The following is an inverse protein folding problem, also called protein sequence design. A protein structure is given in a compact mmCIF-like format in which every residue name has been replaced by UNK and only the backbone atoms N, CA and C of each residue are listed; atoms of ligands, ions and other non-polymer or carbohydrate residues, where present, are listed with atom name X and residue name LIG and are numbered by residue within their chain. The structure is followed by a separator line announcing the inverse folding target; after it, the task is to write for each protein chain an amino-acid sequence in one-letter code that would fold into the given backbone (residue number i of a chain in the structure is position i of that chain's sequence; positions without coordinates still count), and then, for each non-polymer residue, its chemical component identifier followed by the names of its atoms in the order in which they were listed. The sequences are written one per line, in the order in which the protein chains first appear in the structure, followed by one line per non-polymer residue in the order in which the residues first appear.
data_IF_270825934190
#
_entry.id   IF_270825934190
#
_cell.length_a   1.000
_cell.length_b   1.000
_cell.length_c   1.000
_cell.angle_alpha   90.00
_cell.angle_beta   90.00
_cell.angle_gamma   90.00
#
_symmetry.space_group_name_H-M   'P 1'
#
loop_
_entity.id
_entity.type
_entity.pdbx_description
1 polymer ?
#
# COMPACT_ATOMS: atom_id res chain seq x y z
N UNK A 1 -5.13 12.78 4.52
CA UNK A 1 -5.89 13.55 3.89
C UNK A 1 -5.23 14.80 3.48
N UNK A 2 -4.52 14.77 2.03
CA UNK A 2 -4.14 16.21 1.24
C UNK A 2 -5.15 17.19 1.16
N UNK A 3 -5.13 18.28 1.32
CA UNK A 3 -6.14 19.78 1.47
C UNK A 3 -6.69 19.64 0.08
N UNK A 4 -6.42 18.46 -1.11
CA UNK A 4 -7.18 18.98 -2.39
C UNK A 4 -8.03 17.51 -2.24
N UNK A 5 -8.04 16.59 -0.97
CA UNK A 5 -9.13 15.86 -1.28
C UNK A 5 -8.80 14.72 -2.28
N UNK A 6 -7.30 14.49 -2.37
CA UNK A 6 -6.94 13.29 -3.16
C UNK A 6 -6.32 12.31 -1.72
N UNK A 7 -6.01 11.04 -2.16
CA UNK A 7 -5.39 9.82 -1.33
C UNK A 7 -4.34 9.12 -2.36
N UNK A 8 -3.13 8.99 -1.77
CA UNK A 8 -2.35 8.30 -2.67
C UNK A 8 -1.81 6.92 -1.89
N UNK A 9 -1.73 6.22 -2.45
CA UNK A 9 -2.26 4.68 -2.01
C UNK A 9 -0.62 3.77 -2.84
N UNK A 10 0.26 3.84 -1.95
CA UNK A 10 2.07 2.61 -2.11
C UNK A 10 1.00 1.02 -2.05
N UNK A 11 0.81 0.72 -3.40
CA UNK A 11 0.27 -0.81 -3.33
C UNK A 11 1.79 -1.72 -3.94
N UNK A 12 1.68 -2.51 -2.93
CA UNK A 12 2.64 -3.68 -3.74
C UNK A 12 2.15 -5.07 -3.59
N UNK A 13 2.55 -5.62 -4.67
CA UNK A 13 2.14 -6.75 -4.87
C UNK A 13 3.01 -8.20 -4.63
N UNK A 14 4.05 -7.50 -4.09
CA UNK A 14 5.60 -8.69 -4.20
C UNK A 14 6.37 -9.21 -5.40
N UNK A 15 5.62 -8.55 -6.55
CA UNK A 15 5.94 -9.08 -8.37
C UNK A 15 7.32 -8.32 -8.40
N UNK A 16 7.71 -6.95 -8.05
CA UNK A 16 8.74 -7.09 -7.56
C UNK A 16 9.22 -5.92 -6.55
N UNK A 17 10.19 -4.53 -6.85
CA UNK A 17 10.68 -4.11 -5.61
C UNK A 17 9.59 -2.89 -5.08
N UNK A 18 9.89 -2.06 -6.56
CA UNK A 18 9.19 -1.02 -6.22
C UNK A 18 7.24 -0.65 -6.31
N UNK A 19 6.71 -0.69 -5.51
CA UNK A 19 5.46 -0.39 -5.13
C UNK A 19 4.66 0.70 -6.29
N UNK A 20 2.90 0.44 -6.62
CA UNK A 20 3.18 1.10 -7.50
C UNK A 20 2.43 2.19 -7.07
N UNK A 21 2.35 3.10 -7.36
CA UNK A 21 1.25 4.31 -6.61
C UNK A 21 -0.25 4.33 -7.44
N UNK A 22 -0.80 4.26 -6.60
CA UNK A 22 -2.25 4.70 -6.91
C UNK A 22 -3.33 6.13 -6.74
N UNK A 23 -3.56 7.09 -6.93
CA UNK A 23 -3.74 8.17 -7.03
C UNK A 23 -5.68 7.92 -7.28
N UNK A 24 -6.42 8.43 -5.94
CA UNK A 24 -7.51 8.05 -5.40
C UNK A 24 -8.39 9.51 -5.29
N UNK A 25 -8.71 9.71 -5.58
CA UNK A 25 -10.11 10.92 -6.07
C UNK A 25 -11.11 10.96 -4.70
N UNK A 26 -11.39 11.47 -3.50
CA UNK A 26 -12.37 11.69 -2.93
C UNK A 26 -13.87 11.75 -3.82
N UNK A 27 -13.66 11.70 -4.92
CA UNK A 27 -15.43 11.42 -5.62
C UNK A 27 -15.74 9.81 -5.84
N UNK A 28 -14.85 8.95 -5.33
CA UNK A 28 -14.93 7.95 -5.48
C UNK A 28 -16.37 7.80 -3.84
N UNK A 29 -17.28 6.79 -4.32
CA UNK A 29 -18.40 6.38 -3.42
C UNK A 29 -18.19 5.88 -1.88
N UNK A 30 -17.15 5.54 -1.91
CA UNK A 30 -16.13 5.24 -0.84
C UNK A 30 -15.09 5.28 -0.31
N UNK A 31 -14.55 6.52 -0.81
CA UNK A 31 -13.71 7.18 0.33
C UNK A 31 -13.21 7.12 1.04
N UNK A 32 -14.38 7.81 1.89
CA UNK A 32 -14.80 8.12 3.49
C UNK A 32 -14.49 7.28 4.35
N UNK A 33 -15.43 6.61 3.60
CA UNK A 33 -15.90 5.03 4.67
C UNK A 33 -14.70 4.06 4.92
N UNK A 34 -13.95 3.84 3.33
CA UNK A 34 -13.25 2.84 2.91
C UNK A 34 -11.94 3.47 2.69
N UNK A 35 -11.61 4.23 1.84
CA UNK A 35 -9.82 4.70 1.31
C UNK A 35 -9.31 5.33 2.59
N UNK A 36 -9.90 6.47 3.15
CA UNK A 36 -9.68 7.47 4.39
C UNK A 36 -9.61 6.32 5.72
N UNK A 37 -10.09 4.91 5.50
CA UNK A 37 -9.34 4.21 6.73
C UNK A 37 -8.48 3.40 6.62
N UNK A 38 -7.97 3.18 4.99
CA UNK A 38 -6.90 2.20 5.15
C UNK A 38 -5.31 2.14 5.73
N UNK A 39 -4.91 1.64 6.68
CA UNK A 39 -3.81 1.41 7.12
C UNK A 39 -2.85 -0.01 6.35
N UNK A 40 -1.48 0.64 7.27
CA UNK A 40 -0.35 -0.38 6.39
C UNK A 40 -0.88 -2.16 6.71
N UNK A 41 -0.85 -2.92 5.53
CA UNK A 41 -1.19 -4.41 5.27
C UNK A 41 -2.87 -4.67 5.46
N UNK A 42 -3.65 -3.52 4.85
CA UNK A 42 -4.29 -4.17 4.21
C UNK A 42 -4.78 -4.22 2.71
N UNK A 43 -5.12 -5.32 2.37
CA UNK A 43 -5.13 -6.03 0.86
C UNK A 43 -6.68 -5.04 0.30
N UNK A 44 -6.06 -4.46 -0.97
CA UNK A 44 -6.72 -3.70 -2.01
C UNK A 44 -6.91 -4.44 -4.00
N UNK A 45 -7.83 -4.17 -3.61
CA UNK A 45 -7.95 -4.31 -5.54
C UNK A 45 -8.59 -3.18 -6.05
N UNK A 46 -7.48 -2.59 -6.85
CA UNK A 46 -7.41 -0.95 -7.97
C UNK A 46 -7.98 -1.10 -9.10
N UNK A 47 -8.90 -0.50 -9.59
CA UNK A 47 -9.12 -0.62 -10.75
C UNK A 47 -9.02 0.68 -11.54
N UNK A 48 -8.29 1.22 -12.31
CA UNK A 48 -7.93 2.61 -12.82
C UNK A 48 -7.07 2.08 -14.04
N UNK A 49 -6.74 3.47 -14.64
CA UNK A 49 -5.87 4.18 -15.42
C UNK A 49 -4.61 4.28 -15.47
N UNK A 50 -3.87 3.53 -16.13
CA UNK A 50 -2.23 4.13 -16.06
C UNK A 50 -2.16 5.06 -16.90
N UNK A 51 -1.25 6.15 -16.28
CA UNK A 51 -1.20 7.75 -16.90
C UNK A 51 0.68 8.12 -16.53
N UNK A 52 1.26 8.84 -17.09
CA UNK A 52 2.75 9.02 -16.87
C UNK A 52 2.42 9.84 -15.76
N UNK A 53 3.04 9.95 -14.57
CA UNK A 53 2.96 10.53 -13.41
C UNK A 53 3.73 11.57 -13.77
N UNK A 54 3.18 12.74 -13.57
CA UNK A 54 3.38 14.35 -12.97
C UNK A 54 4.21 14.59 -12.15
N UNK A 55 4.56 14.01 -11.17
CA UNK A 55 5.50 13.57 -9.81
C UNK A 55 7.14 12.81 -10.40
N UNK A 56 7.99 13.53 -9.57
CA UNK A 56 9.11 13.23 -9.86
C UNK A 56 9.43 11.69 -8.87
N UNK A 57 10.38 11.00 -9.57
CA UNK A 57 10.99 9.26 -8.54
C UNK A 57 9.81 8.29 -9.38
N UNK A 58 8.87 8.45 -10.08
CA UNK A 58 8.01 7.64 -11.09
C UNK A 58 7.74 7.83 -12.32
N UNK A 59 7.90 6.97 -13.46
CA UNK A 59 7.24 7.28 -14.49
C UNK A 59 5.63 7.22 -15.18
N UNK A 60 5.00 6.50 -14.19
CA UNK A 60 3.65 6.33 -14.18
C UNK A 60 3.09 6.10 -12.46
N UNK A 61 1.89 6.33 -13.02
CA UNK A 61 0.96 6.14 -11.72
C UNK A 61 -0.06 5.73 -12.18
N UNK A 62 -1.48 4.98 -11.08
CA UNK A 62 -2.66 4.33 -11.91
C UNK A 62 -3.81 5.53 -11.22
N UNK A 63 -4.53 6.30 -12.13
CA UNK A 63 -5.48 6.70 -11.27
C UNK A 63 -7.14 6.03 -11.27
N UNK A 64 -6.81 5.86 -10.09
CA UNK A 64 -8.03 4.96 -9.50
C UNK A 64 -9.44 5.62 -9.86
N UNK A 65 -10.07 4.89 -10.70
CA UNK A 65 -11.49 4.87 -10.58
C UNK A 65 -12.55 4.06 -9.95
N UNK A 66 -11.69 2.67 -9.28
CA UNK A 66 -12.69 1.87 -8.37
C UNK A 66 -11.68 1.29 -7.19
N UNK A 67 -11.89 1.78 -6.28
CA UNK A 67 -10.75 0.75 -4.67
C UNK A 67 -12.05 -0.36 -4.02
N UNK A 68 -11.26 -1.45 -3.91
CA UNK A 68 -12.74 -2.20 -3.48
C UNK A 68 -11.28 -3.12 -1.86
N UNK A 69 -11.90 -2.76 -0.91
CA UNK A 69 -10.95 -3.46 0.15
C UNK A 69 -11.45 -5.02 0.71
N UNK A 70 -9.98 -5.48 0.24
CA UNK A 70 -10.44 -7.51 0.20
C UNK A 70 -9.54 -7.61 1.00
N UNK A 71 -8.59 -7.28 2.14
CA UNK A 71 -8.56 -7.66 3.60
C UNK A 71 -8.43 -6.38 4.27
N UNK A 72 -8.60 -5.98 5.82
CA UNK A 72 -8.75 -5.53 6.95
C UNK A 72 -7.33 -5.61 7.94
N UNK A 73 -6.99 -4.42 8.27
CA UNK A 73 -5.94 -4.55 9.26
C UNK A 73 -6.97 -4.14 10.90
N UNK A 74 -7.60 -5.04 11.68
CA UNK A 74 -8.70 -4.94 12.51
C UNK A 74 -7.69 -3.74 13.29
N UNK A 75 -6.64 -3.96 13.92
CA UNK A 75 -6.39 -3.38 14.84
C UNK A 75 -4.59 -2.50 14.79
N UNK A 76 -4.17 -1.21 13.52
CA UNK A 76 -2.73 -1.23 13.35
C UNK A 76 -1.90 -1.10 14.34
N UNK A 77 -2.13 -0.44 15.47
CA UNK A 77 -1.08 -1.01 16.32
C UNK A 77 -0.68 -1.87 16.94
N UNK A 78 -1.39 -3.04 17.22
CA UNK A 78 -0.60 -4.56 17.01
C UNK A 78 -0.15 -5.03 15.53
N UNK A 79 -0.71 -4.27 14.66
CA UNK A 79 -0.27 -5.46 13.79
C UNK A 79 1.39 -5.36 13.44
N UNK A 80 1.97 -7.01 13.20
CA UNK A 80 3.80 -6.52 13.54
C UNK A 80 4.00 -5.80 12.44
N UNK A 81 3.47 -6.09 11.17
CA UNK A 81 4.28 -5.34 9.57
C UNK A 81 3.74 -3.98 9.81
N UNK A 82 3.82 -3.12 10.44
CA UNK A 82 3.32 -1.85 10.37
C UNK A 82 4.19 -0.96 10.09
N UNK A 83 4.48 0.52 9.42
CA UNK A 83 5.15 0.80 8.62
C UNK A 83 6.17 1.77 9.79
N UNK A 84 6.68 1.09 10.36
CA UNK A 84 7.94 1.54 10.97
C UNK A 84 9.41 0.61 11.11
N UNK A 85 10.33 0.88 11.53
CA UNK A 85 11.78 0.11 11.16
C UNK A 85 11.65 -1.05 12.33
N UNK A 86 12.23 -2.28 11.62
CA UNK A 86 12.01 -3.57 12.61
C UNK A 86 13.54 -3.79 12.50
N UNK A 87 13.84 -4.56 13.96
CA UNK A 87 14.82 -4.80 13.77
C UNK A 87 15.02 -6.88 12.96
N UNK A 88 16.26 -7.23 12.71
CA UNK A 88 16.35 -8.37 11.95
C UNK A 88 15.94 -9.75 12.91
N UNK A 89 16.30 -9.37 14.67
CA UNK A 89 15.48 -10.49 15.48
C UNK A 89 14.29 -10.68 15.68
N UNK A 90 13.46 -9.33 15.36
CA UNK A 90 12.59 -8.98 15.15
C UNK A 90 11.37 -9.64 14.07
N UNK A 91 11.79 -9.38 13.15
CA UNK A 91 11.61 -9.91 11.96
C UNK A 91 12.06 -11.73 12.02
N UNK A 92 12.82 -12.02 12.94
CA UNK A 92 12.96 -13.71 12.70
C UNK A 92 11.66 -14.39 13.42
N UNK A 93 11.07 -13.45 14.14
CA UNK A 93 10.11 -13.89 15.64
C UNK A 93 8.52 -14.31 14.70
N UNK A 94 8.46 -13.46 13.42
CA UNK A 94 7.19 -12.96 12.69
C UNK A 94 7.99 -13.44 11.39
N UNK A 95 8.31 -14.87 11.18
CA UNK A 95 8.97 -15.41 9.91
C UNK A 95 7.86 -15.55 9.00
N UNK A 96 6.63 -15.55 9.30
CA UNK A 96 5.59 -15.71 8.34
C UNK A 96 4.99 -14.61 7.41
N UNK A 97 5.40 -13.44 7.97
CA UNK A 97 4.89 -12.48 7.74
C UNK A 97 6.08 -11.42 7.01
N UNK A 98 7.42 -11.15 7.17
CA UNK A 98 9.08 -10.91 6.86
C UNK A 98 8.98 -10.58 5.56
N UNK A 99 8.33 -12.28 4.75
CA UNK A 99 8.56 -11.69 3.11
C UNK A 99 7.63 -10.23 2.41
N UNK A 100 6.74 -9.82 3.17
CA UNK A 100 6.02 -8.08 3.32
C UNK A 100 7.21 -7.07 3.25
N UNK A 101 8.00 -7.27 3.99
CA UNK A 101 9.08 -6.21 3.69
C UNK A 101 10.26 -5.80 2.76
N UNK A 102 10.36 -4.66 2.60
CA UNK A 102 11.37 -4.74 1.71
C UNK A 102 12.68 -5.42 1.69
N UNK A 103 13.24 -5.40 2.80
CA UNK A 103 14.46 -6.34 3.06
C UNK A 103 14.42 -7.55 2.47
N UNK A 104 13.32 -8.42 3.37
CA UNK A 104 13.11 -10.13 3.16
C UNK A 104 12.84 -10.04 2.05
N UNK A 105 11.73 -9.38 1.59
CA UNK A 105 10.81 -9.66 0.32
C UNK A 105 11.93 -9.27 -0.78
N UNK A 106 13.08 -8.42 -1.27
CA UNK A 106 14.44 -8.34 -1.65
C UNK A 106 15.15 -9.59 -1.85
N UNK A 107 15.47 -9.65 -0.62
CA UNK A 107 15.92 -11.46 0.01
C UNK A 107 15.27 -12.54 -0.96
N UNK A 108 14.26 -12.99 -1.14
CA UNK A 108 13.41 -13.93 -1.27
C UNK A 108 13.16 -13.92 -2.71
N UNK A 109 13.45 -12.86 -3.37
CA UNK A 109 12.78 -12.76 -5.22
C UNK A 109 14.61 -12.98 -5.69
N UNK A 110 15.56 -13.23 -5.22
CA UNK A 110 17.24 -13.40 -5.75
C UNK A 110 17.23 -14.85 -5.30
#
# INVERSE_FOLDING_TARGET
DSKAGISFLAVYDGSCFNPLQAVVNNSLSNYQADVLRLTTGCSVEITGTVVASPGEGQSFELQATAVNVVGWVDDPDTYPMAAKRHSIEYLREVAHLRPRTNLIGAVARV
#
